data_IF_785214904067
#
_entry.id   IF_785214904067
#
_cell.length_a   1.000
_cell.length_b   1.000
_cell.length_c   1.000
_cell.angle_alpha   90.00
_cell.angle_beta   90.00
_cell.angle_gamma   90.00
#
_symmetry.space_group_name_H-M   'P 1'
#
loop_
_entity.id
_entity.type
_entity.pdbx_description
1 polymer ?
#
# COMPACT_ATOMS: atom_id res chain seq x y z
N UNK A 1 0.57 0.02 61.95
CA UNK A 1 0.17 -1.60 61.40
C UNK A 1 -1.11 -1.46 60.85
N UNK A 2 -1.33 -1.73 59.46
CA UNK A 2 -2.20 -1.09 58.88
C UNK A 2 -3.29 -2.83 59.17
N UNK A 3 -4.61 -2.77 58.85
CA UNK A 3 -5.61 -3.66 59.82
C UNK A 3 -5.43 -4.71 57.88
N UNK A 4 -6.04 -6.07 58.57
CA UNK A 4 -6.09 -6.94 57.24
C UNK A 4 -7.33 -6.56 56.14
N UNK A 5 -8.06 -5.58 56.55
CA UNK A 5 -8.95 -5.10 55.61
C UNK A 5 -8.28 -3.92 54.82
N UNK A 6 -7.21 -3.02 55.27
CA UNK A 6 -6.90 -1.98 54.64
C UNK A 6 -6.09 -2.90 53.63
N UNK A 7 -5.12 -3.69 54.15
CA UNK A 7 -4.23 -4.67 52.97
C UNK A 7 -5.00 -5.64 52.05
N UNK A 8 -5.98 -5.61 52.04
CA UNK A 8 -6.69 -6.75 50.92
C UNK A 8 -7.20 -5.03 50.17
N UNK A 9 -7.85 -3.87 50.62
CA UNK A 9 -8.10 -2.90 49.75
C UNK A 9 -6.88 -2.47 48.63
N UNK A 10 -5.70 -2.23 49.81
CA UNK A 10 -4.58 -1.93 48.72
C UNK A 10 -4.08 -2.86 47.97
N UNK A 11 -3.98 -4.11 48.00
CA UNK A 11 -4.29 -5.03 46.79
C UNK A 11 -4.64 -5.19 45.89
N UNK A 12 -5.97 -5.05 45.83
CA UNK A 12 -7.58 -4.94 45.19
C UNK A 12 -7.23 -3.32 43.66
N UNK A 13 -6.65 -2.46 44.49
CA UNK A 13 -6.58 -1.25 44.39
C UNK A 13 -5.23 -1.34 42.92
N UNK A 14 -4.16 -2.20 43.54
CA UNK A 14 -2.91 -2.46 42.83
C UNK A 14 -3.58 -3.40 41.68
N UNK A 15 -3.89 -4.36 41.85
CA UNK A 15 -4.84 -5.38 41.14
C UNK A 15 -5.74 -4.11 39.75
N UNK A 16 -6.03 -3.39 40.31
CA UNK A 16 -7.15 -2.58 39.04
C UNK A 16 -6.01 -1.58 38.46
N UNK A 17 -5.03 -1.11 38.83
CA UNK A 17 -4.10 -0.29 38.31
C UNK A 17 -3.49 -1.08 37.37
N UNK A 18 -3.12 -2.62 37.49
CA UNK A 18 -2.28 -3.11 36.85
C UNK A 18 -3.22 -3.95 35.65
N UNK A 19 -4.39 -4.16 35.84
CA UNK A 19 -5.25 -4.40 34.88
C UNK A 19 -5.74 -3.14 33.71
N UNK A 20 -5.54 -2.00 34.26
CA UNK A 20 -5.58 -0.62 33.71
C UNK A 20 -4.77 -0.74 32.78
N UNK A 21 -3.17 -0.63 33.09
CA UNK A 21 -2.33 -1.01 32.36
C UNK A 21 -2.05 -1.59 31.19
N UNK A 22 -2.28 -2.79 31.53
CA UNK A 22 -2.69 -3.76 30.37
C UNK A 22 -3.53 -3.52 29.43
N UNK A 23 -4.54 -3.03 29.91
CA UNK A 23 -5.73 -3.10 28.67
C UNK A 23 -5.06 -1.75 27.91
N UNK A 24 -4.76 -0.64 28.89
CA UNK A 24 -4.15 0.08 28.06
C UNK A 24 -3.28 -0.14 26.34
N UNK A 25 -1.70 -0.63 27.43
CA UNK A 25 -1.05 -1.23 26.33
C UNK A 25 -1.52 -2.04 24.90
N UNK A 26 -2.56 -2.54 25.34
CA UNK A 26 -3.18 -3.72 24.08
C UNK A 26 -3.95 -2.75 23.16
N UNK A 27 -4.27 -1.83 23.63
CA UNK A 27 -5.17 -0.86 22.92
C UNK A 27 -4.30 0.10 22.10
N UNK A 28 -2.83 0.66 22.52
CA UNK A 28 -1.89 1.50 21.98
C UNK A 28 -1.20 0.04 20.86
N UNK A 29 -0.61 -1.12 21.17
CA UNK A 29 -0.15 -1.66 20.46
C UNK A 29 -1.39 -1.85 19.32
N UNK A 30 -2.99 -1.86 19.41
CA UNK A 30 -3.63 -2.36 18.42
C UNK A 30 -4.08 -0.93 17.77
N UNK A 31 -3.55 0.01 17.90
CA UNK A 31 -3.90 1.23 16.92
C UNK A 31 -2.45 1.38 16.47
N UNK A 32 -1.24 1.18 16.73
CA UNK A 32 0.08 1.38 16.23
C UNK A 32 -0.07 0.02 14.74
N UNK A 33 -0.80 -0.99 15.23
CA UNK A 33 -1.10 -1.90 14.30
C UNK A 33 -1.79 -1.73 12.83
N UNK A 34 -3.17 -1.13 13.52
CA UNK A 34 -3.87 -0.35 12.49
C UNK A 34 -3.05 0.43 11.34
N UNK A 35 -2.38 1.58 12.48
CA UNK A 35 -1.72 2.80 11.51
C UNK A 35 -0.49 2.15 10.28
N UNK A 36 -0.03 1.41 10.97
CA UNK A 36 1.43 0.44 10.21
C UNK A 36 0.43 -0.30 8.90
N UNK A 37 -0.74 -1.14 9.30
CA UNK A 37 -1.09 -1.29 7.91
C UNK A 37 -1.91 -0.63 7.02
N UNK A 38 -2.65 0.53 7.44
CA UNK A 38 -2.73 1.37 6.25
C UNK A 38 -1.87 2.40 5.58
N UNK A 39 -0.73 2.51 6.18
CA UNK A 39 0.88 3.12 5.51
C UNK A 39 0.77 1.88 4.76
N UNK A 40 0.98 0.68 4.88
CA UNK A 40 1.50 -0.42 3.77
C UNK A 40 0.42 -0.51 2.85
N UNK A 41 -0.83 -0.55 3.12
CA UNK A 41 -1.65 -0.45 2.04
C UNK A 41 -2.00 0.79 1.30
N UNK A 42 -1.57 1.78 1.60
CA UNK A 42 -1.33 2.73 1.24
C UNK A 42 -0.13 2.75 -0.16
N UNK A 43 1.18 2.55 0.76
CA UNK A 43 2.12 1.98 -0.33
C UNK A 43 2.09 1.27 -1.35
N UNK A 44 1.31 0.55 -1.35
CA UNK A 44 1.17 -0.63 -1.96
C UNK A 44 0.06 -0.03 -3.32
N UNK A 45 -0.73 1.01 -2.95
CA UNK A 45 -1.64 1.24 -3.72
C UNK A 45 -0.55 2.33 -4.77
N UNK A 46 -0.08 2.99 -4.07
CA UNK A 46 1.06 4.19 -5.32
C UNK A 46 1.57 2.96 -6.17
N UNK A 47 1.94 2.03 -5.58
CA UNK A 47 3.20 1.31 -6.49
C UNK A 47 2.21 0.74 -7.26
N UNK A 48 1.03 -0.11 -7.19
CA UNK A 48 0.34 -0.39 -8.24
C UNK A 48 0.20 0.77 -9.41
N UNK A 49 -0.52 1.63 -8.86
CA UNK A 49 -0.79 3.10 -9.80
C UNK A 49 0.14 3.26 -10.85
N UNK A 50 1.99 3.64 -9.88
CA UNK A 50 2.80 3.68 -10.91
C UNK A 50 2.79 2.57 -12.09
N UNK A 51 3.18 1.51 -11.42
CA UNK A 51 3.13 0.03 -12.32
C UNK A 51 2.02 -0.04 -13.63
N UNK A 52 0.77 0.15 -12.98
CA UNK A 52 -0.07 0.23 -14.40
C UNK A 52 0.27 1.64 -15.26
N UNK A 53 0.91 2.93 -14.85
CA UNK A 53 1.05 4.12 -15.44
C UNK A 53 2.44 3.23 -16.41
N UNK A 54 3.08 2.82 -16.03
CA UNK A 54 4.40 2.12 -16.63
C UNK A 54 3.97 1.42 -17.70
N UNK A 55 3.17 0.63 -17.80
CA UNK A 55 2.46 -0.30 -18.58
C UNK A 55 1.70 0.53 -19.54
N UNK A 56 0.86 1.22 -19.31
CA UNK A 56 -0.10 2.32 -20.28
C UNK A 56 1.19 2.38 -21.25
N UNK A 57 2.52 3.24 -20.56
CA UNK A 57 2.91 4.15 -21.31
C UNK A 57 3.69 3.44 -22.11
N UNK A 58 4.11 1.77 -22.15
CA UNK A 58 4.69 1.27 -22.78
C UNK A 58 3.71 0.76 -23.84
N UNK A 59 2.66 0.16 -23.78
CA UNK A 59 1.44 0.00 -25.10
C UNK A 59 1.69 0.88 -25.56
N UNK A 60 1.46 1.66 -25.28
CA UNK A 60 1.30 3.43 -26.37
C UNK A 60 2.42 3.38 -26.97
N UNK A 61 4.10 3.17 -26.50
CA UNK A 61 4.86 3.21 -27.06
C UNK A 61 5.18 2.35 -28.53
N UNK A 62 4.58 0.74 -27.93
CA UNK A 62 4.86 0.17 -29.13
C UNK A 62 3.41 -0.20 -30.02
N UNK A 63 2.38 0.58 -29.57
CA UNK A 63 1.22 0.91 -30.68
C UNK A 63 1.46 1.98 -31.88
N UNK A 64 2.62 2.89 -31.08
CA UNK A 64 3.27 3.88 -32.06
C UNK A 64 4.08 3.91 -32.87
N UNK A 65 5.11 2.46 -32.56
CA UNK A 65 6.00 1.77 -33.03
C UNK A 65 5.43 1.12 -34.81
N UNK A 66 4.33 0.61 -34.35
CA UNK A 66 3.64 -0.60 -35.21
C UNK A 66 3.06 0.33 -36.12
N UNK A 67 2.43 1.34 -35.68
CA UNK A 67 1.80 2.62 -36.70
C UNK A 67 2.86 3.14 -37.42
N UNK A 68 4.05 3.56 -36.72
CA UNK A 68 5.06 3.87 -37.97
C UNK A 68 5.89 2.54 -38.99
N UNK A 69 5.86 2.07 -37.98
CA UNK A 69 6.58 0.14 -39.35
C UNK A 69 5.24 0.11 -40.35
N UNK A 70 3.60 0.14 -39.94
CA UNK A 70 2.84 0.02 -41.09
C UNK A 70 3.16 1.04 -42.56
N UNK A 71 3.25 2.04 -41.79
CA UNK A 71 3.07 3.83 -42.56
C UNK A 71 4.49 3.46 -43.45
N UNK A 72 5.59 3.25 -43.25
CA UNK A 72 6.75 2.62 -43.92
C UNK A 72 6.77 1.46 -45.15
N UNK A 73 5.96 0.49 -44.64
CA UNK A 73 5.51 -0.04 -45.30
C UNK A 73 4.70 -0.09 -46.38
N UNK A 74 3.57 0.58 -45.98
CA UNK A 74 3.21 1.07 -47.39
C UNK A 74 3.58 2.48 -48.48
N UNK A 75 4.14 3.38 -47.52
CA UNK A 75 4.98 3.99 -48.57
C UNK A 75 5.91 3.34 -49.46
N UNK A 76 6.39 2.09 -48.77
CA UNK A 76 7.78 1.07 -49.67
C UNK A 76 6.79 0.72 -51.42
N UNK A 77 5.50 0.20 -50.92
CA UNK A 77 4.57 -0.47 -51.59
C UNK A 77 3.90 0.51 -52.70
N UNK A 78 3.41 1.78 -52.58
CA UNK A 78 3.42 3.08 -53.29
C UNK A 78 4.61 3.32 -54.54
N UNK A 79 5.68 3.03 -53.49
CA UNK A 79 7.50 3.26 -54.31
C UNK A 79 7.17 2.33 -55.24
N UNK A 80 7.12 1.09 -55.08
CA UNK A 80 7.60 0.17 -55.72
C UNK A 80 6.48 -0.14 -56.77
N UNK A 81 5.18 0.59 -56.78
CA UNK A 81 4.03 0.60 -57.45
C UNK A 81 4.46 1.19 -58.35
N UNK A 82 4.59 2.84 -58.11
CA UNK A 82 5.21 3.66 -59.13
C UNK A 82 6.62 3.24 -59.95
N UNK A 83 7.20 2.70 -59.92
CA UNK A 83 8.60 1.99 -60.69
C UNK A 83 8.14 1.23 -61.58
N UNK A 84 6.60 0.26 -61.88
CA UNK A 84 6.59 -0.31 -62.64
C UNK A 84 5.40 0.20 -63.67
#
# INVERSE_FOLDING_TARGET
MKSYSDLQEDLEQRRKELQAKQKKQIEDRKKKAVSYREIVTSNMEKERKKQQKMRDQEAERKQALRAREAMKQELKRELESEKN
#
